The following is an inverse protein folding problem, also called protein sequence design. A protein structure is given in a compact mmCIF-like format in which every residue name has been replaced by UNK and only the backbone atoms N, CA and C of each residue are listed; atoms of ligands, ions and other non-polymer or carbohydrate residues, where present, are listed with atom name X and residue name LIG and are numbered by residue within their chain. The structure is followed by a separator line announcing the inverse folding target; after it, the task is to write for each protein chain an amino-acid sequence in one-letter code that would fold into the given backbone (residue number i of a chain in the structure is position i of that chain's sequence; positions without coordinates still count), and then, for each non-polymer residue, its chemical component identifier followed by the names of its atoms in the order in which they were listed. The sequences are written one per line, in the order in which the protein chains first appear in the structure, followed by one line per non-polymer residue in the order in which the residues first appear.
data_IF_790326153891
#
_entry.id   IF_790326153891
#
_cell.length_a   1.000
_cell.length_b   1.000
_cell.length_c   1.000
_cell.angle_alpha   90.00
_cell.angle_beta   90.00
_cell.angle_gamma   90.00
#
_symmetry.space_group_name_H-M   'P 1'
#
loop_
_entity.id
_entity.type
_entity.pdbx_description
1 polymer ?
#
# COMPACT_ATOMS: atom_id res chain seq x y z
N UNK A 1 47.06 -30.53 3.59
CA UNK A 1 45.88 -31.80 3.24
C UNK A 1 44.92 -31.62 2.97
N UNK A 2 44.20 -30.35 2.01
CA UNK A 2 43.80 -30.58 0.57
C UNK A 2 43.00 -32.35 0.30
N UNK A 3 42.01 -31.65 0.14
CA UNK A 3 40.92 -32.12 -0.90
C UNK A 3 39.89 -31.43 -1.61
N UNK A 4 40.53 -31.05 -2.53
CA UNK A 4 39.63 -29.60 -3.15
C UNK A 4 39.09 -30.36 -4.77
N UNK A 5 37.51 -30.63 -4.78
CA UNK A 5 37.20 -31.82 -5.67
C UNK A 5 36.91 -30.68 -7.18
N UNK A 6 37.36 -30.73 -8.25
CA UNK A 6 37.06 -30.43 -9.22
C UNK A 6 35.74 -30.92 -9.93
N UNK A 7 35.10 -30.34 -10.10
CA UNK A 7 33.83 -30.16 -10.83
C UNK A 7 33.84 -29.23 -12.36
N UNK A 8 34.48 -30.41 -13.45
CA UNK A 8 34.27 -29.99 -14.71
C UNK A 8 32.75 -29.69 -15.62
N UNK A 9 32.31 -29.16 -16.12
CA UNK A 9 31.18 -28.97 -16.99
C UNK A 9 31.71 -28.91 -18.43
N UNK A 10 31.26 -29.99 -19.10
CA UNK A 10 30.92 -30.59 -20.60
C UNK A 10 30.19 -28.92 -21.26
N UNK A 11 30.66 -28.11 -22.17
CA UNK A 11 29.51 -27.23 -23.02
C UNK A 11 29.30 -28.36 -24.09
N UNK A 12 28.47 -28.62 -24.43
CA UNK A 12 27.96 -29.16 -25.47
C UNK A 12 27.50 -27.72 -26.44
N UNK A 13 27.93 -27.98 -28.03
CA UNK A 13 27.39 -27.01 -28.88
C UNK A 13 26.68 -27.74 -30.14
N UNK A 14 25.10 -27.34 -29.62
CA UNK A 14 24.01 -27.70 -30.40
C UNK A 14 23.66 -27.03 -31.45
N UNK A 15 24.58 -27.31 -32.66
CA UNK A 15 24.65 -26.24 -34.09
C UNK A 15 23.23 -26.75 -34.94
N UNK A 16 22.06 -25.84 -34.66
CA UNK A 16 20.88 -26.36 -35.36
C UNK A 16 21.07 -25.68 -36.42
N UNK A 17 20.55 -26.15 -37.64
CA UNK A 17 20.23 -25.84 -39.17
C UNK A 17 18.97 -24.89 -39.31
N UNK A 18 19.29 -23.42 -39.86
CA UNK A 18 18.17 -22.23 -39.81
C UNK A 18 17.77 -22.81 -41.05
N UNK A 19 16.49 -23.93 -41.18
CA UNK A 19 16.03 -23.38 -42.72
C UNK A 19 15.10 -22.70 -42.87
N UNK A 20 15.34 -21.49 -43.74
CA UNK A 20 14.53 -20.24 -44.38
C UNK A 20 13.46 -20.82 -44.98
N UNK A 21 12.44 -20.70 -44.67
CA UNK A 21 11.25 -20.96 -45.40
C UNK A 21 10.55 -19.44 -45.63
N UNK A 22 10.77 -18.98 -46.81
CA UNK A 22 9.89 -17.90 -47.40
C UNK A 22 8.45 -18.03 -47.72
N UNK A 23 7.90 -17.68 -46.56
CA UNK A 23 6.60 -17.48 -46.68
C UNK A 23 5.82 -16.48 -47.65
N UNK A 24 5.14 -16.41 -48.87
CA UNK A 24 3.98 -15.21 -49.35
C UNK A 24 3.28 -14.91 -48.30
N UNK A 25 3.55 -13.55 -47.32
CA UNK A 25 2.77 -13.04 -46.90
C UNK A 25 1.23 -12.46 -47.70
N UNK A 26 0.08 -13.36 -47.41
CA UNK A 26 -0.97 -12.71 -48.11
C UNK A 26 -1.38 -11.51 -47.30
N UNK A 27 -1.72 -10.40 -47.71
CA UNK A 27 -2.00 -9.09 -47.34
C UNK A 27 -3.52 -9.25 -46.98
N UNK A 28 -3.83 -9.90 -45.94
CA UNK A 28 -5.52 -10.07 -45.10
C UNK A 28 -5.48 -8.77 -44.78
N UNK A 29 -6.40 -8.58 -44.58
CA UNK A 29 -7.55 -7.25 -44.06
C UNK A 29 -7.37 -7.28 -43.07
N UNK A 30 -6.58 -6.89 -41.92
CA UNK A 30 -6.99 -6.90 -40.57
C UNK A 30 -7.91 -6.60 -39.66
N UNK A 31 -8.86 -7.28 -39.64
CA UNK A 31 -10.01 -7.31 -39.09
C UNK A 31 -10.35 -6.71 -37.86
N UNK A 32 -10.04 -5.54 -37.14
CA UNK A 32 -10.16 -4.93 -36.20
C UNK A 32 -10.98 -5.55 -35.02
N UNK A 33 -10.43 -6.28 -34.10
CA UNK A 33 -11.16 -7.01 -33.33
C UNK A 33 -12.03 -6.13 -32.45
N UNK A 34 -13.22 -6.95 -32.00
CA UNK A 34 -14.11 -5.44 -31.64
C UNK A 34 -13.88 -5.14 -30.28
N UNK A 35 -13.62 -3.82 -30.02
CA UNK A 35 -13.08 -3.09 -29.30
C UNK A 35 -14.44 -3.95 -28.03
N UNK A 36 -13.77 -4.29 -26.66
CA UNK A 36 -14.44 -4.62 -26.03
C UNK A 36 -15.20 -3.22 -25.06
N UNK A 37 -16.77 -3.17 -25.26
CA UNK A 37 -17.22 -2.51 -24.30
C UNK A 37 -16.76 -1.86 -22.89
N UNK A 38 -16.15 -0.84 -22.84
CA UNK A 38 -15.50 -0.57 -21.82
C UNK A 38 -16.82 -0.72 -20.30
N UNK A 39 -16.34 -1.60 -19.53
CA UNK A 39 -17.09 -1.77 -18.62
C UNK A 39 -17.28 -0.26 -17.54
N UNK A 40 -18.81 0.35 -17.22
CA UNK A 40 -18.94 1.09 -16.45
C UNK A 40 -18.41 0.27 -14.91
N UNK A 41 -17.46 1.86 -14.27
CA UNK A 41 -16.80 1.30 -13.37
C UNK A 41 -18.81 1.25 -11.97
N UNK A 42 -18.34 0.49 -11.15
CA UNK A 42 -19.67 0.46 -10.22
C UNK A 42 -19.02 0.44 -8.98
N UNK A 43 -19.58 0.81 -8.29
CA UNK A 43 -19.78 0.87 -6.56
C UNK A 43 -20.78 0.05 -5.94
N UNK A 44 -20.21 -1.00 -4.75
CA UNK A 44 -20.64 -1.52 -4.26
C UNK A 44 -20.53 -1.43 -2.66
N UNK A 45 -21.83 -1.47 -1.55
CA UNK A 45 -21.75 -1.40 -0.50
C UNK A 45 -21.26 -2.75 0.38
N UNK A 46 -19.98 -2.68 0.86
CA UNK A 46 -19.88 -4.01 1.42
C UNK A 46 -20.96 -4.19 2.90
N UNK A 47 -20.79 -5.13 3.60
CA UNK A 47 -21.61 -5.50 4.40
C UNK A 47 -20.61 -5.34 5.80
N UNK A 48 -21.38 -4.69 6.68
CA UNK A 48 -21.24 -3.97 8.37
C UNK A 48 -22.21 -4.26 9.28
N UNK A 49 -22.18 -4.46 10.28
CA UNK A 49 -23.22 -4.63 11.27
C UNK A 49 -24.14 -3.26 11.27
N UNK A 50 -25.41 -3.96 11.69
CA UNK A 50 -26.26 -3.07 11.35
C UNK A 50 -26.70 -2.08 12.23
N UNK A 51 -25.82 -1.67 13.72
CA UNK A 51 -25.93 -1.28 14.81
C UNK A 51 -24.37 -0.20 14.88
N UNK A 52 -23.59 -0.19 13.88
CA UNK A 52 -22.63 0.39 13.99
C UNK A 52 -22.80 1.95 13.04
N UNK A 53 -22.75 3.08 13.74
CA UNK A 53 -23.05 4.32 13.23
C UNK A 53 -22.21 4.82 12.08
N UNK A 54 -20.92 4.26 12.24
CA UNK A 54 -19.71 4.62 10.67
C UNK A 54 -18.87 2.86 11.19
N UNK A 55 -18.70 2.32 9.73
CA UNK A 55 -17.85 1.76 8.91
C UNK A 55 -17.10 1.99 7.75
N UNK A 56 -15.94 1.59 7.64
CA UNK A 56 -15.21 1.93 6.58
C UNK A 56 -14.44 0.83 6.13
N UNK A 57 -13.65 0.87 4.99
CA UNK A 57 -12.76 0.09 4.57
C UNK A 57 -11.74 0.52 4.07
N UNK A 58 -10.30 -0.08 5.10
CA UNK A 58 -9.09 0.88 4.58
C UNK A 58 -7.73 0.45 3.69
N UNK A 59 -7.90 -1.24 3.70
CA UNK A 59 -7.02 -1.82 3.08
C UNK A 59 -7.59 -2.95 2.03
N UNK A 60 -6.97 -3.33 1.26
CA UNK A 60 -7.35 -4.58 0.23
C UNK A 60 -6.21 -5.16 -0.01
N UNK A 61 -6.24 -7.03 -0.20
CA UNK A 61 -4.98 -7.04 -0.72
C UNK A 61 -4.64 -7.10 -2.53
N UNK A 62 -3.72 -7.47 -2.70
CA UNK A 62 -3.39 -7.74 -3.87
C UNK A 62 -4.51 -8.09 -4.95
N UNK A 63 -5.15 -9.11 -4.16
CA UNK A 63 -5.85 -10.34 -5.19
C UNK A 63 -7.71 -9.53 -4.71
N UNK A 64 -7.35 -8.51 -3.92
CA UNK A 64 -8.78 -8.28 -3.96
C UNK A 64 -9.79 -8.63 -3.29
N UNK A 65 -8.62 -10.41 -2.72
CA UNK A 65 -10.00 -11.33 -1.85
C UNK A 65 -10.13 -11.07 -0.54
N UNK A 66 -9.45 -10.00 0.02
CA UNK A 66 -9.51 -9.37 1.69
C UNK A 66 -9.59 -8.48 1.34
N UNK A 67 -10.25 -7.61 2.23
CA UNK A 67 -10.40 -6.28 2.50
C UNK A 67 -10.48 -6.47 4.21
N UNK A 68 -10.03 -5.11 4.35
CA UNK A 68 -10.14 -5.14 6.17
C UNK A 68 -10.41 -3.09 6.27
N UNK A 69 -11.35 -3.37 7.27
CA UNK A 69 -10.94 -1.84 7.67
C UNK A 69 -11.94 -1.46 8.96
N UNK A 70 -12.41 -0.71 9.55
CA UNK A 70 -13.36 -0.57 11.52
C UNK A 70 -14.61 -0.04 11.60
N UNK A 71 -15.37 -0.43 12.01
CA UNK A 71 -16.69 -0.03 12.47
C UNK A 71 -16.69 1.12 14.09
N UNK A 72 -17.46 1.85 14.38
CA UNK A 72 -17.60 2.29 15.39
C UNK A 72 -18.80 2.11 15.63
N UNK A 73 -19.35 1.87 17.08
CA UNK A 73 -20.84 1.57 17.59
C UNK A 73 -20.98 2.61 19.21
N UNK A 74 -21.40 3.13 18.97
CA UNK A 74 -21.84 3.89 20.14
C UNK A 74 -22.12 2.93 21.55
N UNK A 75 -21.36 2.65 22.62
CA UNK A 75 -21.40 2.30 23.68
C UNK A 75 -22.01 3.56 25.23
N UNK A 76 -22.46 2.89 25.76
CA UNK A 76 -22.77 3.31 26.90
C UNK A 76 -21.59 4.68 27.47
N UNK A 77 -20.63 4.08 27.87
CA UNK A 77 -19.55 4.95 27.57
C UNK A 77 -18.58 5.43 27.06
N UNK A 78 -18.17 4.93 26.18
CA UNK A 78 -17.65 5.16 25.18
C UNK A 78 -17.69 4.82 23.54
N UNK A 79 -16.99 4.76 22.39
CA UNK A 79 -17.68 4.06 20.94
C UNK A 79 -16.38 2.77 21.32
N UNK A 80 -17.23 1.88 21.22
CA UNK A 80 -16.72 0.78 20.35
C UNK A 80 -16.26 0.18 19.34
N UNK A 81 -14.66 0.12 19.54
CA UNK A 81 -14.18 -0.02 18.23
C UNK A 81 -14.17 -1.98 17.51
N UNK A 82 -14.61 -2.50 16.03
CA UNK A 82 -14.50 -3.09 15.81
C UNK A 82 -13.50 -3.44 14.49
N UNK A 83 -12.73 -4.40 14.07
CA UNK A 83 -12.00 -4.92 13.28
C UNK A 83 -13.23 -5.69 12.34
N UNK A 84 -13.34 -5.05 10.85
CA UNK A 84 -13.98 -5.82 9.49
C UNK A 84 -12.75 -6.57 8.56
N UNK A 85 -13.28 -7.73 8.50
CA UNK A 85 -12.14 -8.35 7.81
C UNK A 85 -13.36 -9.02 6.90
N UNK A 86 -13.38 -8.85 5.23
CA UNK A 86 -14.15 -9.15 4.18
C UNK A 86 -13.24 -10.27 4.00
N UNK A 87 -13.69 -11.78 3.70
CA UNK A 87 -12.97 -12.64 2.85
C UNK A 87 -14.09 -13.07 1.85
N UNK A 88 -13.88 -12.37 0.47
CA UNK A 88 -14.87 -12.66 -1.07
C UNK A 88 -16.01 -11.99 -0.35
N UNK A 89 -16.14 -11.38 -0.16
CA UNK A 89 -17.56 -9.89 0.42
C UNK A 89 -18.19 -11.07 1.57
N UNK A 90 -17.41 -11.94 2.25
CA UNK A 90 -18.44 -12.27 3.88
C UNK A 90 -17.42 -11.62 4.64
N UNK A 91 -18.39 -10.94 5.39
CA UNK A 91 -17.73 -10.13 6.84
C UNK A 91 -17.38 -11.24 7.76
N UNK A 92 -16.46 -10.80 8.83
CA UNK A 92 -16.20 -11.52 9.86
C UNK A 92 -15.85 -10.05 10.87
N UNK A 93 -16.67 -9.89 11.71
CA UNK A 93 -16.68 -8.68 12.58
C UNK A 93 -15.97 -9.38 13.99
N UNK A 94 -14.96 -8.45 14.18
CA UNK A 94 -13.88 -9.10 15.92
C UNK A 94 -13.96 -7.83 16.57
N UNK A 95 -14.27 -7.58 17.54
CA UNK A 95 -14.42 -6.77 18.68
C UNK A 95 -13.21 -6.58 19.11
N UNK A 96 -12.21 -5.95 19.54
CA UNK A 96 -11.11 -5.41 20.45
C UNK A 96 -10.89 -3.98 20.45
N UNK A 97 -10.36 -3.79 21.50
CA UNK A 97 -10.09 -2.61 22.41
C UNK A 97 -9.01 -2.10 21.63
N UNK A 98 -7.97 -3.05 21.08
CA UNK A 98 -6.60 -2.80 20.13
C UNK A 98 -7.31 -2.02 18.95
N UNK A 99 -8.46 -2.32 17.85
CA UNK A 99 -8.57 -2.25 16.52
C UNK A 99 -8.76 -1.02 16.13
N UNK A 100 -8.27 -0.22 16.72
CA UNK A 100 -8.35 1.36 16.27
C UNK A 100 -7.77 2.13 14.95
N UNK A 101 -6.96 1.41 14.33
CA UNK A 101 -7.09 2.21 12.55
C UNK A 101 -6.35 0.42 12.00
N UNK A 102 -6.82 0.44 10.93
CA UNK A 102 -6.43 -0.92 10.12
C UNK A 102 -5.47 0.27 9.42
N UNK A 103 -4.05 -0.68 8.95
CA UNK A 103 -2.99 0.08 7.96
C UNK A 103 -3.18 -0.45 7.22
N UNK A 104 -3.10 -2.47 7.20
CA UNK A 104 -2.72 -2.84 5.80
C UNK A 104 -3.17 -4.49 5.81
N UNK A 105 -3.69 -4.99 4.70
CA UNK A 105 -3.78 -6.46 4.93
C UNK A 105 -3.26 -7.50 3.31
N UNK A 106 -2.42 -8.35 3.64
CA UNK A 106 -1.78 -9.07 2.61
C UNK A 106 -2.71 -10.29 2.07
N UNK A 107 -2.05 -10.90 0.96
CA UNK A 107 -2.83 -11.94 0.48
C UNK A 107 -3.26 -13.75 0.90
N UNK A 108 -2.79 -13.52 2.59
CA UNK A 108 -2.72 -14.21 3.05
C UNK A 108 -4.29 -14.24 4.51
N UNK A 109 -4.71 -12.86 4.22
CA UNK A 109 -5.79 -12.52 5.47
C UNK A 109 -5.07 -12.04 6.78
N UNK A 110 -3.47 -11.57 6.43
CA UNK A 110 -3.14 -11.23 7.68
C UNK A 110 -3.01 -9.94 7.91
N UNK A 111 -4.18 -9.01 8.81
CA UNK A 111 -4.14 -7.52 8.86
C UNK A 111 -3.19 -7.29 10.09
N UNK A 112 -2.72 -5.79 9.79
CA UNK A 112 -1.41 -5.11 10.55
C UNK A 112 -2.54 -3.84 10.94
N UNK A 113 -2.25 -3.50 12.07
CA UNK A 113 -2.95 -2.17 12.22
C UNK A 113 -2.32 -1.41 13.53
N UNK A 114 -2.75 -0.37 14.25
CA UNK A 114 -2.39 0.49 15.46
C UNK A 114 -3.68 0.19 16.16
N UNK A 115 -2.78 0.91 17.90
CA UNK A 115 -3.96 0.82 18.66
C UNK A 115 -3.47 0.95 20.16
N UNK A 116 -4.24 1.83 21.15
CA UNK A 116 -3.60 2.19 21.91
C UNK A 116 -3.72 1.47 23.21
N UNK A 117 -2.32 0.77 23.91
CA UNK A 117 -2.36 -0.15 24.78
C UNK A 117 -0.97 0.58 25.92
N UNK A 118 -1.25 0.59 27.13
CA UNK A 118 0.23 0.31 28.01
C UNK A 118 0.28 2.40 28.03
N UNK A 119 -0.64 2.96 27.53
CA UNK A 119 -0.33 4.56 27.41
C UNK A 119 0.09 5.02 26.68
N UNK A 120 0.45 4.02 25.30
CA UNK A 120 1.02 4.75 24.25
C UNK A 120 0.15 4.01 22.42
N UNK A 121 0.36 4.07 21.44
CA UNK A 121 0.24 4.02 20.24
C UNK A 121 1.13 2.69 19.68
N UNK A 122 0.52 1.62 20.08
CA UNK A 122 0.78 -0.25 19.55
C UNK A 122 0.75 -0.60 18.46
N UNK A 123 1.47 -1.12 17.53
CA UNK A 123 1.03 -1.60 16.13
C UNK A 123 1.09 -3.00 16.95
N UNK A 124 -0.15 -3.97 16.00
CA UNK A 124 -0.76 -4.80 16.18
C UNK A 124 -1.13 -5.72 15.02
N UNK A 125 -1.18 -7.44 14.91
CA UNK A 125 -1.31 -8.32 13.90
C UNK A 125 -2.55 -9.11 14.51
N UNK A 126 -3.11 -9.05 13.08
CA UNK A 126 -4.23 -9.94 13.49
C UNK A 126 -4.29 -11.37 12.73
N UNK A 127 -4.22 -12.36 12.72
CA UNK A 127 -4.46 -13.35 12.22
C UNK A 127 -4.68 -14.65 13.17
N UNK A 128 -5.35 -15.53 11.99
CA UNK A 128 -6.47 -16.66 12.70
C UNK A 128 -7.04 -16.25 13.46
N UNK A 129 -7.81 -15.28 13.47
CA UNK A 129 -8.80 -14.98 14.92
C UNK A 129 -8.01 -14.04 16.17
N UNK A 130 -6.81 -14.10 16.05
CA UNK A 130 -5.96 -13.64 17.19
C UNK A 130 -4.75 -12.10 17.25
N UNK A 131 -5.35 -11.78 17.94
CA UNK A 131 -4.83 -10.33 17.63
C UNK A 131 -3.41 -10.29 18.95
N UNK A 132 -2.33 -10.05 18.28
CA UNK A 132 -1.18 -10.20 18.70
C UNK A 132 -0.11 -9.04 18.70
N UNK A 133 0.10 -8.15 19.64
CA UNK A 133 0.84 -6.97 19.67
C UNK A 133 2.19 -7.19 19.09
N UNK A 134 2.70 -6.41 18.23
CA UNK A 134 4.04 -6.69 17.82
C UNK A 134 4.99 -5.64 18.95
N UNK A 135 6.20 -6.21 18.89
CA UNK A 135 7.20 -5.92 20.00
C UNK A 135 7.62 -4.26 19.42
N UNK A 136 7.42 -3.65 19.95
CA UNK A 136 8.01 -2.39 19.99
C UNK A 136 9.15 -1.75 20.97
N UNK A 137 10.29 -1.16 20.17
CA UNK A 137 10.95 0.03 20.98
C UNK A 137 10.67 0.74 22.32
N UNK A 138 11.16 1.00 23.42
CA UNK A 138 10.47 1.51 24.50
C UNK A 138 9.44 2.65 24.42
N UNK A 139 9.71 3.32 22.96
CA UNK A 139 8.61 4.38 22.73
C UNK A 139 7.24 4.14 22.54
N UNK A 140 6.40 4.67 21.46
CA UNK A 140 5.17 4.70 21.08
C UNK A 140 5.84 3.66 19.55
N UNK A 141 5.19 3.06 18.80
CA UNK A 141 5.55 2.33 17.92
C UNK A 141 3.83 2.31 16.59
N UNK A 142 4.09 2.12 15.94
CA UNK A 142 3.00 1.95 14.67
C UNK A 142 3.66 1.22 13.04
N UNK A 143 2.28 0.00 12.56
CA UNK A 143 2.63 -0.59 11.41
C UNK A 143 2.07 0.42 10.72
N UNK A 144 2.56 0.63 9.33
CA UNK A 144 2.34 1.29 7.98
C UNK A 144 1.85 -0.17 6.94
N UNK A 145 2.31 -0.51 6.68
CA UNK A 145 1.90 -1.92 5.49
C UNK A 145 2.74 -3.04 5.78
N UNK A 146 2.14 -4.18 5.37
CA UNK A 146 2.85 -5.91 5.40
C UNK A 146 2.96 -6.24 3.95
N UNK A 147 3.75 -6.88 3.80
CA UNK A 147 4.08 -7.29 2.28
C UNK A 147 3.39 -8.80 1.98
N UNK A 148 2.94 -9.36 1.08
CA UNK A 148 2.65 -11.16 0.61
C UNK A 148 3.73 -11.81 1.08
N UNK A 149 4.72 -11.95 1.65
CA UNK A 149 5.79 -12.70 2.40
C UNK A 149 5.42 -12.55 4.35
N UNK A 150 4.66 -11.52 5.03
CA UNK A 150 3.97 -11.16 6.12
C UNK A 150 4.90 -9.90 6.23
N UNK A 151 6.12 -9.52 5.94
CA UNK A 151 7.22 -8.45 6.67
C UNK A 151 6.32 -7.91 6.60
N UNK A 152 6.22 -7.07 7.64
CA UNK A 152 5.52 -5.77 8.44
C UNK A 152 6.48 -4.02 8.27
N UNK A 153 6.46 -3.44 7.74
CA UNK A 153 7.10 -2.03 8.30
C UNK A 153 6.27 -0.87 8.69
N UNK A 154 6.73 -0.28 9.33
CA UNK A 154 6.12 1.16 10.20
C UNK A 154 6.89 2.19 10.67
N UNK A 155 7.26 2.83 11.77
CA UNK A 155 7.92 3.79 12.41
C UNK A 155 7.86 3.49 14.01
N UNK A 156 8.54 3.77 14.39
CA UNK A 156 8.77 4.18 15.80
C UNK A 156 9.54 5.40 16.39
N UNK A 157 9.44 5.69 18.19
CA UNK A 157 10.17 6.43 18.83
C UNK A 157 11.22 6.11 19.55
N UNK A 158 11.80 6.16 19.44
CA UNK A 158 13.36 6.38 20.46
C UNK A 158 13.19 6.73 21.82
N UNK A 159 12.97 6.12 22.87
CA UNK A 159 12.81 6.56 24.14
C UNK A 159 13.81 7.23 24.57
N UNK A 160 13.49 8.57 25.61
CA UNK A 160 13.73 9.77 26.17
C UNK A 160 14.67 10.77 24.56
N UNK A 161 14.76 10.47 23.72
CA UNK A 161 15.17 11.26 22.33
C UNK A 161 13.73 12.12 21.52
N UNK A 162 12.56 10.91 21.54
CA UNK A 162 11.39 11.17 20.46
C UNK A 162 12.11 10.99 19.13
N UNK A 163 13.06 10.62 18.72
CA UNK A 163 13.79 10.14 17.64
C UNK A 163 13.28 9.35 17.13
N UNK A 164 12.77 9.53 15.34
CA UNK A 164 11.79 8.57 14.71
C UNK A 164 12.50 7.69 14.08
N UNK A 165 11.95 6.28 14.15
CA UNK A 165 13.11 5.27 13.81
C UNK A 165 11.94 4.54 12.75
N UNK A 166 12.88 3.86 11.67
CA UNK A 166 12.03 3.34 10.65
C UNK A 166 12.28 1.63 10.54
N UNK A 167 10.84 1.23 11.00
CA UNK A 167 10.74 -0.23 11.52
C UNK A 167 10.67 -1.40 10.28
N UNK A 168 10.93 -2.44 10.78
CA UNK A 168 10.74 -3.76 10.25
C UNK A 168 10.51 -4.96 10.95
N UNK A 169 8.96 -5.73 11.22
CA UNK A 169 8.54 -6.88 11.61
C UNK A 169 9.48 -8.13 10.55
N UNK A 170 10.25 -8.84 10.72
CA UNK A 170 10.57 -9.85 9.88
C UNK A 170 9.59 -11.35 9.76
N UNK A 171 9.01 -11.58 8.95
CA UNK A 171 7.88 -12.24 8.82
C UNK A 171 8.78 -14.02 9.06
N UNK A 172 9.73 -13.67 9.00
CA UNK A 172 10.91 -15.22 9.39
C UNK A 172 11.07 -15.27 10.62
N UNK A 173 11.29 -13.90 11.31
CA UNK A 173 11.59 -13.91 12.90
C UNK A 173 10.74 -13.26 13.69
N UNK A 174 9.17 -14.00 13.80
CA UNK A 174 8.37 -13.39 14.86
C UNK A 174 8.14 -13.01 16.35
N UNK A 175 7.98 -12.00 16.74
CA UNK A 175 8.04 -11.40 18.15
C UNK A 175 9.41 -10.78 17.85
N UNK A 176 9.98 -10.64 16.64
CA UNK A 176 11.40 -9.52 16.57
C UNK A 176 11.12 -8.20 15.89
N UNK A 177 11.90 -6.98 16.26
CA UNK A 177 11.95 -6.07 15.36
C UNK A 177 13.40 -5.61 14.85
N UNK A 178 13.58 -4.37 13.41
CA UNK A 178 14.61 -4.18 13.24
C UNK A 178 14.66 -2.67 13.28
N UNK A 179 15.52 -2.25 13.70
CA UNK A 179 15.62 -0.57 13.11
C UNK A 179 16.29 -0.38 11.47
N UNK A 180 15.71 -0.40 10.57
CA UNK A 180 16.32 -0.19 9.36
C UNK A 180 17.30 1.05 9.37
N UNK A 181 18.32 0.50 8.51
CA UNK A 181 19.62 1.37 8.14
C UNK A 181 18.80 2.16 7.33
N UNK A 182 18.33 3.78 7.78
CA UNK A 182 17.88 4.42 6.60
C UNK A 182 18.46 5.52 7.26
N UNK A 183 18.19 6.73 6.32
CA UNK A 183 18.34 8.05 7.25
C UNK A 183 17.90 8.59 8.38
N UNK A 184 18.50 9.26 9.09
CA UNK A 184 18.13 9.33 10.61
C UNK A 184 16.83 10.67 10.17
N UNK A 185 15.77 9.71 11.60
CA UNK A 185 14.39 10.80 12.12
C UNK A 185 13.51 10.17 10.06
N UNK A 186 13.65 8.75 10.13
CA UNK A 186 12.59 8.19 9.05
C UNK A 186 11.42 7.71 9.61
N UNK A 187 10.09 6.91 8.62
CA UNK A 187 8.98 6.69 8.68
C UNK A 187 9.60 5.18 7.43
N UNK A 188 8.77 4.60 7.80
CA UNK A 188 8.83 3.18 6.78
C UNK A 188 6.98 3.41 6.33
N UNK A 189 7.13 3.62 5.03
CA UNK A 189 5.42 3.53 4.56
C UNK A 189 4.90 2.69 3.62
N UNK A 190 5.89 1.83 3.26
CA UNK A 190 5.52 1.13 1.70
C UNK A 190 6.25 -0.15 2.14
N UNK A 191 6.02 -1.77 1.66
CA UNK A 191 6.73 -2.84 1.39
C UNK A 191 5.83 -3.42 0.28
N UNK A 192 7.16 -3.34 -0.77
CA UNK A 192 6.80 -4.38 -1.65
C UNK A 192 6.79 -5.84 -2.02
N UNK A 193 5.85 -6.31 -2.55
CA UNK A 193 6.29 -7.73 -2.67
C UNK A 193 7.71 -8.14 -2.75
N UNK A 194 8.69 -7.37 -3.23
CA UNK A 194 10.15 -7.97 -3.13
C UNK A 194 10.81 -7.85 -1.95
N UNK A 195 9.85 -7.10 -0.64
CA UNK A 195 11.41 -6.86 0.13
C UNK A 195 11.49 -5.30 0.06
N UNK A 196 11.30 -4.83 -0.97
CA UNK A 196 11.73 -2.90 -1.08
C UNK A 196 10.90 -2.22 -0.22
N UNK A 197 11.54 -1.35 1.19
CA UNK A 197 10.91 -0.56 2.12
C UNK A 197 11.51 0.66 1.25
N UNK A 198 10.11 1.43 1.74
CA UNK A 198 9.91 3.21 1.20
C UNK A 198 9.65 3.78 2.09
N UNK A 199 10.21 4.98 2.26
CA UNK A 199 9.93 5.76 3.44
C UNK A 199 10.29 7.47 3.01
N UNK A 200 9.65 8.21 4.07
CA UNK A 200 10.18 9.78 3.93
C UNK A 200 11.35 9.65 4.80
N UNK A 201 12.10 10.63 5.50
CA UNK A 201 12.86 11.00 6.28
C UNK A 201 12.74 12.84 6.60
N UNK A 202 13.05 13.23 7.61
CA UNK A 202 13.43 14.39 7.69
C UNK A 202 13.42 14.83 9.12
N UNK A 203 13.28 16.28 9.24
CA UNK A 203 12.43 16.68 10.90
C UNK A 203 11.82 17.89 10.37
N UNK A 204 10.54 17.43 11.13
CA UNK A 204 9.23 18.47 11.31
C UNK A 204 10.00 20.30 11.52
N UNK A 205 11.07 20.37 11.95
CA UNK A 205 11.49 21.93 12.59
C UNK A 205 11.92 22.56 11.05
N UNK A 206 12.32 21.63 10.79
CA UNK A 206 12.98 22.34 9.09
C UNK A 206 12.06 22.13 8.16
N UNK A 207 11.13 21.28 8.16
CA UNK A 207 9.76 20.77 7.28
C UNK A 207 10.33 20.32 5.98
N UNK A 208 11.94 20.04 6.04
CA UNK A 208 12.50 19.29 4.50
C UNK A 208 12.53 17.80 4.98
N UNK A 209 11.56 17.25 4.03
CA UNK A 209 11.69 15.10 3.90
C UNK A 209 12.10 15.61 2.51
N UNK A 210 12.57 13.76 3.01
CA UNK A 210 13.42 13.61 1.54
C UNK A 210 13.30 11.84 1.51
N UNK A 211 12.44 11.71 0.00
CA UNK A 211 12.31 10.21 0.03
C UNK A 211 13.19 9.29 -0.06
N UNK A 212 12.88 8.01 0.48
CA UNK A 212 14.42 6.57 0.41
C UNK A 212 13.22 5.95 -0.24
N UNK A 213 14.06 5.09 -0.67
CA UNK A 213 14.06 3.43 -0.88
C UNK A 213 15.33 2.79 0.01
N UNK A 214 15.26 1.40 0.25
CA UNK A 214 15.65 0.16 0.69
C UNK A 214 15.71 -1.07 0.12
N UNK A 215 16.86 -1.26 -0.77
CA UNK A 215 16.25 -2.91 -1.36
C UNK A 215 16.61 -3.99 -0.44
N UNK A 216 16.48 -5.09 -0.57
CA UNK A 216 16.92 -6.14 0.13
C UNK A 216 17.96 -6.80 0.50
N UNK A 217 19.12 -6.55 -0.38
CA UNK A 217 20.62 -6.23 -0.76
C UNK A 217 20.66 -5.17 0.43
N UNK A 218 20.07 -4.29 1.06
CA UNK A 218 20.19 -3.36 1.83
C UNK A 218 20.88 -2.00 0.90
N UNK A 219 21.25 -1.92 -0.54
CA UNK A 219 21.31 -0.46 -1.04
C UNK A 219 20.02 0.30 -0.54
N UNK A 220 20.47 1.72 -0.76
CA UNK A 220 19.94 2.95 -0.72
C UNK A 220 19.82 3.48 -1.64
N UNK A 221 18.53 3.95 -2.21
CA UNK A 221 18.25 5.50 -2.78
C UNK A 221 17.25 6.29 -2.59
N UNK A 222 17.81 7.55 -3.03
CA UNK A 222 16.74 8.83 -2.55
C UNK A 222 15.51 8.68 -3.68
N UNK A 223 14.73 9.08 -3.07
CA UNK A 223 13.35 9.04 -4.62
C UNK A 223 13.10 10.54 -4.47
N UNK A 224 13.52 11.16 -5.41
CA UNK A 224 13.24 12.52 -5.77
C UNK A 224 13.24 12.93 -7.52
N UNK A 225 12.64 14.09 -7.45
CA UNK A 225 12.44 14.29 -8.63
C UNK A 225 13.49 16.07 -9.13
N UNK A 226 13.57 16.44 -10.48
CA UNK A 226 14.73 17.40 -10.71
C UNK A 226 14.14 19.21 -9.82
N UNK A 227 14.25 19.51 -9.14
CA UNK A 227 14.47 20.50 -8.54
C UNK A 227 13.35 20.73 -7.24
N UNK A 228 13.14 19.47 -7.06
CA UNK A 228 12.38 19.02 -5.36
C UNK A 228 13.27 19.17 -4.08
N UNK A 229 12.31 20.33 -3.31
CA UNK A 229 12.89 20.83 -1.76
C UNK A 229 12.41 20.13 -0.69
N UNK A 230 11.20 19.59 -1.09
CA UNK A 230 10.53 18.25 -0.43
C UNK A 230 9.91 17.38 -0.97
N UNK A 231 10.60 16.31 -0.59
CA UNK A 231 9.43 14.35 -1.02
C UNK A 231 9.19 14.14 -0.18
N UNK A 232 7.81 13.47 0.06
CA UNK A 232 7.11 12.79 1.01
C UNK A 232 6.51 11.35 0.09
N UNK A 233 7.00 10.30 0.54
CA UNK A 233 6.54 8.92 0.16
C UNK A 233 5.04 8.87 1.22
N UNK A 234 4.27 8.11 0.22
CA UNK A 234 2.98 8.16 0.47
C UNK A 234 2.89 6.63 0.79
N UNK A 235 3.20 5.38 -0.69
CA UNK A 235 2.84 4.20 -0.68
C UNK A 235 3.68 3.24 -1.56
N UNK A 236 3.40 2.25 -1.61
CA UNK A 236 4.17 1.27 -2.64
C UNK A 236 3.95 -0.11 -2.94
N UNK A 237 3.60 -0.45 -4.08
CA UNK A 237 3.74 -1.40 -4.84
C UNK A 237 4.27 -2.37 -5.57
N UNK A 238 4.76 -3.94 -5.85
CA UNK A 238 5.24 -4.02 -6.99
C UNK A 238 6.95 -3.05 -7.23
N UNK A 239 6.59 -2.44 -8.03
CA UNK A 239 7.66 -1.66 -8.45
C UNK A 239 7.40 -0.31 -8.64
N UNK A 240 6.11 0.57 -7.70
CA UNK A 240 5.85 1.52 -7.93
C UNK A 240 6.26 2.08 -6.34
N UNK A 241 6.51 3.18 -6.57
CA UNK A 241 6.53 4.34 -5.01
C UNK A 241 5.50 5.46 -5.95
N UNK A 242 4.57 5.94 -4.54
CA UNK A 242 3.67 7.38 -4.64
C UNK A 242 4.13 8.08 -3.64
N UNK A 243 3.82 9.15 -4.36
CA UNK A 243 4.12 10.35 -3.14
C UNK A 243 3.87 11.93 -3.68
N UNK A 244 4.33 12.42 -2.95
CA UNK A 244 4.22 14.43 -2.71
C UNK A 244 5.68 15.26 -3.00
N UNK A 245 5.71 16.11 -4.12
CA UNK A 245 6.88 16.80 -3.96
C UNK A 245 6.68 18.04 -4.16
N UNK A 246 7.58 18.95 -3.29
CA UNK A 246 7.22 20.47 -3.55
C UNK A 246 8.40 20.93 -4.05
N UNK A 247 8.23 21.54 -5.28
CA UNK A 247 9.25 22.51 -6.06
C UNK A 247 9.19 23.59 -5.87
N UNK A 248 8.93 24.27 -4.62
CA UNK A 248 8.57 25.74 -4.09
C UNK A 248 7.58 26.60 -4.86
N UNK A 249 6.43 25.75 -4.64
CA UNK A 249 4.87 26.51 -5.25
C UNK A 249 3.97 26.54 -4.68
N UNK A 250 2.92 26.94 -4.31
CA UNK A 250 1.74 26.94 -3.68
C UNK A 250 0.99 25.23 -3.14
N UNK A 251 1.76 24.40 -4.31
CA UNK A 251 0.35 23.56 -4.64
C UNK A 251 2.13 22.28 -4.80
N UNK A 252 1.66 21.15 -4.23
CA UNK A 252 2.74 19.85 -3.82
C UNK A 252 2.24 19.04 -5.42
N UNK A 253 3.04 18.97 -5.94
CA UNK A 253 3.49 17.99 -6.96
C UNK A 253 2.78 16.38 -6.94
N UNK A 254 1.85 15.42 -7.31
CA UNK A 254 1.99 14.29 -7.19
C UNK A 254 2.50 13.55 -8.00
N UNK A 255 3.23 12.26 -7.78
CA UNK A 255 4.47 12.07 -8.35
C UNK A 255 4.28 10.10 -8.42
N UNK A 256 5.03 9.40 -9.17
CA UNK A 256 4.52 7.91 -9.48
C UNK A 256 6.80 7.45 -9.54
N UNK A 257 7.04 6.76 -8.66
CA UNK A 257 8.17 6.59 -9.11
C UNK A 257 8.60 5.14 -9.62
N UNK A 258 9.22 4.86 -10.60
CA UNK A 258 9.53 3.54 -10.97
C UNK A 258 10.65 2.73 -10.10
N UNK A 259 10.76 1.79 -9.49
CA UNK A 259 12.17 1.43 -8.41
C UNK A 259 13.29 1.07 -9.25
N UNK A 260 12.56 0.09 -10.65
CA UNK A 260 13.36 -0.66 -11.25
C UNK A 260 14.68 0.62 -12.00
N UNK A 261 14.15 1.15 -12.47
CA UNK A 261 15.18 2.35 -13.65
C UNK A 261 14.93 3.75 -13.25
N UNK A 262 14.55 4.11 -11.87
CA UNK A 262 14.54 4.96 -11.59
C UNK A 262 13.71 6.32 -11.91
N UNK A 263 13.45 6.03 -12.86
CA UNK A 263 12.34 7.18 -13.96
C UNK A 263 11.01 7.52 -12.79
N UNK A 264 10.49 8.41 -13.16
CA UNK A 264 9.29 9.23 -12.38
C UNK A 264 8.21 9.77 -13.22
N UNK A 265 7.22 9.86 -12.77
CA UNK A 265 5.75 10.40 -13.68
C UNK A 265 5.08 11.45 -12.88
N UNK A 266 5.03 12.35 -13.46
CA UNK A 266 3.58 13.57 -12.73
C UNK A 266 2.40 12.49 -12.92
N UNK A 267 1.65 12.88 -11.26
CA UNK A 267 0.27 11.79 -11.57
C UNK A 267 -0.93 13.31 -11.81
N UNK A 268 -2.10 12.98 -12.43
CA UNK A 268 -2.83 13.91 -12.64
C UNK A 268 -3.20 15.25 -11.37
N UNK A 269 -2.99 16.09 -12.08
CA UNK A 269 -3.65 17.64 -10.45
C UNK A 269 -4.59 17.46 -10.19
N UNK A 270 -5.91 16.88 -10.19
CA UNK A 270 -6.86 16.86 -10.03
C UNK A 270 -7.06 15.91 -8.85
N UNK A 271 -6.03 14.87 -8.83
CA UNK A 271 -6.12 14.20 -7.69
C UNK A 271 -5.50 14.81 -6.62
N UNK A 272 -6.49 14.68 -5.07
CA UNK A 272 -6.26 15.84 -4.03
C UNK A 272 -5.59 15.23 -3.38
N UNK A 273 -5.13 13.85 -2.87
CA UNK A 273 -4.37 13.43 -2.71
C UNK A 273 -3.88 12.06 -2.83
N UNK A 274 -2.79 11.24 -2.56
CA UNK A 274 -2.21 10.16 -3.31
C UNK A 274 -2.67 9.36 -1.28
N UNK A 275 -3.44 8.11 -1.59
CA UNK A 275 -3.42 7.16 -0.39
C UNK A 275 -3.14 5.82 -0.91
N UNK A 276 -2.65 5.25 -1.72
CA UNK A 276 -2.30 3.84 -2.77
C UNK A 276 -2.06 3.73 -3.88
N UNK A 277 -1.40 2.69 -4.15
CA UNK A 277 -0.71 2.56 -5.68
C UNK A 277 -0.84 0.98 -5.67
N UNK A 278 -1.25 0.23 -6.98
CA UNK A 278 -1.10 -1.43 -7.18
C UNK A 278 0.06 -1.51 -8.13
N UNK A 279 0.72 -3.01 -8.46
CA UNK A 279 1.63 -2.92 -8.77
C UNK A 279 1.73 -2.77 -10.49
N UNK A 280 0.43 -2.45 -10.99
CA UNK A 280 0.56 -1.75 -12.01
C UNK A 280 0.44 -0.11 -12.52
N UNK A 281 0.88 0.15 -11.41
CA UNK A 281 0.89 2.21 -11.48
C UNK A 281 -0.14 2.60 -10.95
N UNK A 282 -0.76 2.27 -10.67
CA UNK A 282 -2.88 2.38 -10.82
C UNK A 282 -2.66 3.07 -9.50
N UNK A 283 -3.18 4.51 -8.91
CA UNK A 283 -3.06 4.97 -7.89
C UNK A 283 -4.52 5.42 -7.99
N UNK A 284 -4.47 5.28 -6.45
CA UNK A 284 -5.84 6.51 -5.62
C UNK A 284 -5.89 7.36 -4.57
N UNK A 285 -6.67 8.26 -4.23
CA UNK A 285 -7.10 8.90 -3.46
C UNK A 285 -7.46 9.69 -3.85
N UNK A 286 -8.30 10.22 -2.51
CA UNK A 286 -9.78 11.31 -2.27
C UNK A 286 -10.90 10.64 -3.43
N UNK A 287 -11.47 11.07 -4.10
CA UNK A 287 -13.04 10.69 -4.99
C UNK A 287 -12.15 9.49 -6.47
N UNK A 288 -10.89 9.87 -6.30
CA UNK A 288 -10.14 9.59 -8.04
C UNK A 288 -9.48 8.08 -8.26
N UNK A 289 -9.57 7.43 -9.23
CA UNK A 289 -8.11 6.80 -9.98
C UNK A 289 -7.18 7.38 -11.15
N UNK A 290 -6.00 7.24 -10.80
CA UNK A 290 -5.81 7.86 -11.90
C UNK A 290 -3.91 6.95 -12.42
N UNK A 291 -3.92 7.01 -13.55
CA UNK A 291 -3.16 6.09 -14.23
C UNK A 291 -1.90 7.20 -15.04
N UNK A 292 -1.12 7.77 -14.59
CA UNK A 292 -0.36 8.56 -15.21
C UNK A 292 -0.87 10.14 -15.10
N UNK A 293 -1.09 11.11 -16.21
CA UNK A 293 -1.59 12.17 -16.31
C UNK A 293 -3.73 11.79 -16.31
N UNK A 294 -3.73 10.57 -16.54
CA UNK A 294 -5.24 10.52 -16.82
C UNK A 294 -6.04 10.13 -15.33
N UNK A 295 -7.25 10.78 -14.91
CA UNK A 295 -7.84 11.22 -13.60
C UNK A 295 -9.20 10.52 -14.40
N UNK A 296 -9.98 9.71 -13.16
CA UNK A 296 -11.34 9.82 -13.08
C UNK A 296 -11.93 9.80 -12.02
N UNK A 297 -13.03 10.33 -11.67
CA UNK A 297 -13.87 10.76 -10.69
C UNK A 297 -14.73 8.89 -10.40
N UNK A 298 -14.37 8.53 -9.17
CA UNK A 298 -15.41 7.54 -8.48
C UNK A 298 -16.47 7.78 -8.70
N UNK A 299 -17.31 6.36 -9.28
CA UNK A 299 -19.16 7.22 -9.59
C UNK A 299 -19.59 6.65 -7.21
N UNK A 300 -20.95 7.66 -7.11
CA UNK A 300 -21.40 7.40 -5.62
C UNK A 300 -21.11 8.23 -4.66
N UNK A 301 -20.01 9.44 -5.42
CA UNK A 301 -20.73 10.78 -4.70
C UNK A 301 -21.85 11.75 -5.50
N UNK A 302 -21.84 12.70 -4.90
CA UNK A 302 -22.94 13.80 -5.57
C UNK A 302 -22.54 14.90 -4.15
N UNK A 303 -24.22 15.83 -4.62
CA UNK A 303 -24.81 16.55 -3.51
C UNK A 303 -24.86 15.99 -1.93
N UNK A 304 -24.26 16.66 -1.26
CA UNK A 304 -23.12 16.70 0.25
C UNK A 304 -23.18 14.99 0.51
N UNK A 305 -22.72 14.15 -0.69
CA UNK A 305 -22.26 12.63 -0.72
C UNK A 305 -21.15 12.40 -0.83
N UNK A 306 -20.24 12.40 0.05
CA UNK A 306 -18.94 12.04 0.06
C UNK A 306 -18.52 11.42 -0.46
N UNK A 307 -17.33 10.65 -1.02
CA UNK A 307 -16.54 9.26 -1.44
C UNK A 307 -15.22 9.33 -1.11
N UNK A 308 -14.23 8.40 -0.80
CA UNK A 308 -13.11 8.53 -0.50
C UNK A 308 -11.98 6.61 -0.85
N UNK A 309 -11.63 6.95 -1.48
CA UNK A 309 -10.60 6.00 -1.76
C UNK A 309 -9.39 5.28 -0.85
N UNK A 310 -9.35 4.06 -0.24
CA UNK A 310 -8.00 4.68 0.75
C UNK A 310 -7.40 3.21 0.06
N UNK A 311 -7.42 2.39 -0.81
CA UNK A 311 -6.65 1.15 -1.27
C UNK A 311 -7.25 0.66 -2.41
N UNK A 312 -6.26 0.16 -3.09
CA UNK A 312 -6.57 -0.39 -4.74
C UNK A 312 -5.35 -1.80 -4.95
N UNK A 313 -6.29 -2.87 -5.08
CA UNK A 313 -5.62 -4.34 -5.64
C UNK A 313 -5.02 -4.42 -7.02
N UNK A 314 -3.96 -4.75 -7.28
CA UNK A 314 -3.74 -5.73 -8.64
C UNK A 314 -4.76 -5.92 -9.02
N UNK A 315 -5.83 -5.87 -9.11
CA UNK A 315 -7.24 -6.78 -9.82
C UNK A 315 -7.72 -5.33 -10.25
N UNK A 316 -7.33 -4.13 -9.78
CA UNK A 316 -8.33 -3.06 -10.47
C UNK A 316 -9.41 -2.97 -9.09
N UNK A 317 -9.74 -3.45 -7.96
CA UNK A 317 -10.48 -3.43 -6.90
C UNK A 317 -10.19 -2.27 -6.11
N UNK A 318 -11.17 -1.37 -6.01
CA UNK A 318 -11.06 -0.33 -5.24
C UNK A 318 -11.55 -0.45 -3.66
N UNK A 319 -10.80 0.07 -2.56
CA UNK A 319 -12.04 -0.01 -1.34
C UNK A 319 -11.84 1.33 -0.53
N UNK A 320 -12.75 2.07 -0.34
CA UNK A 320 -12.93 3.06 1.28
C UNK A 320 -14.32 3.63 1.64
N UNK A 321 -14.42 4.42 1.59
CA UNK A 321 -16.18 4.97 2.00
C UNK A 321 -16.67 5.92 1.48
N UNK A 322 -18.23 5.87 1.57
CA UNK A 322 -19.43 6.55 1.01
C UNK A 322 -19.81 7.46 2.77
N UNK A 323 -19.58 8.71 1.93
CA UNK A 323 -20.71 9.51 3.39
C UNK A 323 -21.59 10.18 2.80
N UNK A 324 -22.39 9.08 3.83
CA UNK A 324 -24.07 10.20 3.10
C UNK A 324 -24.62 10.92 4.36
N UNK A 325 -24.71 12.32 4.46
CA UNK A 325 -24.97 13.45 5.52
C UNK A 325 -24.54 12.56 6.91
N UNK A 326 -23.27 12.66 6.99
CA UNK A 326 -22.09 11.85 8.45
C UNK A 326 -22.51 10.51 8.66
N UNK A 327 -23.01 9.65 7.65
CA UNK A 327 -23.41 7.96 7.98
C UNK A 327 -22.01 7.97 7.07
N UNK A 328 -20.90 7.23 7.48
CA UNK A 328 -19.70 7.03 6.87
C UNK A 328 -20.00 4.86 6.60
N UNK A 329 -20.10 4.36 5.06
CA UNK A 329 -20.49 3.11 5.17
C UNK A 329 -19.17 2.71 4.01
N UNK A 330 -19.08 1.37 4.15
CA UNK A 330 -17.69 0.90 3.49
C UNK A 330 -18.24 0.76 2.07
N UNK A 331 -17.43 0.59 0.76
CA UNK A 331 -17.69 0.60 -0.36
C UNK A 331 -16.49 -0.05 -1.15
N UNK A 332 -16.76 -1.23 -2.13
CA UNK A 332 -16.14 -1.73 -3.08
C UNK A 332 -16.60 -0.98 -4.28
N UNK A 333 -15.52 -0.11 -4.81
CA UNK A 333 -15.77 -0.28 -6.98
C UNK A 333 -15.01 -1.12 -7.57
N UNK A 334 -15.52 -1.43 -8.38
CA UNK A 334 -14.59 -2.71 -9.70
C UNK A 334 -14.80 -1.94 -11.07
N UNK A 335 -14.51 -2.35 -11.93
CA UNK A 335 -14.29 -2.20 -13.33
C UNK A 335 -14.40 -0.42 -13.88
N UNK A 336 -13.04 0.15 -12.82
CA UNK A 336 -12.52 1.44 -12.86
C UNK A 336 -10.86 1.19 -13.60
#
# INVERSE_FOLDING_TARGET
MTHLARRTILAAAVAGLLSTSLGVAGSGAASAAPRTATRACTVTTLPFPADVYRAEASAVDPTGRFVAGTALRRGEESNQLFLLVWRQGRLTTVESPLADSVADVNSHGVVVGNGWAEGRNRPWVYRNGTFELLPSPSGSAGATAINAAGDIVGSGEEAGTGRQLALRWPAARPGTVEVLDVPATAWALGVTRDGTVVGTSGDWETARWSGWARYLDGRRESLTVPGARSVNVDAAEGHWAVGRVDLGGSDQMRVRWDLRDRSWSRLADELPWVADVNARGVVVGGDRVVRGGDSRVLPGGGDRIGVGASAIADTGAIVGFRNDHGRVTPVRWTGC
#
